data_IF_666388067695
#
_entry.id   IF_666388067695
#
_cell.length_a   1.000
_cell.length_b   1.000
_cell.length_c   1.000
_cell.angle_alpha   90.00
_cell.angle_beta   90.00
_cell.angle_gamma   90.00
#
_symmetry.space_group_name_H-M   'P 1'
#
loop_
_entity.id
_entity.type
_entity.pdbx_description
1 polymer ?
#
# COMPACT_ATOMS: atom_id res chain seq x y z
N UNK A 1 -20.60 2.99 0.37
CA UNK A 1 -19.49 2.47 0.97
C UNK A 1 -18.40 2.62 -0.17
N UNK A 2 -17.61 3.62 -0.14
CA UNK A 2 -16.60 3.69 -1.23
C UNK A 2 -15.80 2.29 -1.53
N UNK A 3 -15.69 1.78 -2.76
CA UNK A 3 -14.74 1.03 -3.30
C UNK A 3 -13.16 1.55 -2.92
N UNK A 4 -12.61 1.63 -1.55
CA UNK A 4 -11.45 1.82 -1.32
C UNK A 4 -10.42 1.00 -1.50
N UNK A 5 -9.31 1.02 -2.60
CA UNK A 5 -8.25 0.19 -2.72
C UNK A 5 -7.60 -0.30 -1.15
N UNK A 6 -7.75 0.70 -0.55
CA UNK A 6 -6.95 0.60 0.70
C UNK A 6 -7.62 -0.31 1.62
N UNK A 7 -9.08 -0.19 1.75
CA UNK A 7 -9.53 -1.22 2.93
C UNK A 7 -9.64 -2.37 2.17
N UNK A 8 -9.65 -2.61 0.75
CA UNK A 8 -8.98 -4.10 0.04
C UNK A 8 -7.58 -4.61 0.69
N UNK A 9 -6.90 -3.44 0.77
CA UNK A 9 -5.50 -4.04 1.69
C UNK A 9 -5.41 -4.11 2.68
N UNK A 10 -6.52 -3.87 3.34
CA UNK A 10 -6.48 -3.86 5.25
C UNK A 10 -7.19 -5.14 5.15
N UNK A 11 -7.89 -5.62 4.66
CA UNK A 11 -9.14 -6.88 4.63
C UNK A 11 -7.68 -8.13 4.13
N UNK A 12 -6.75 -7.82 3.39
CA UNK A 12 -5.69 -8.90 2.70
C UNK A 12 -4.93 -9.20 3.42
N UNK A 13 -4.05 -7.66 4.62
CA UNK A 13 -3.10 -7.95 5.68
C UNK A 13 -3.66 -8.49 6.65
N UNK A 14 -5.36 -8.03 6.96
CA UNK A 14 -5.84 -9.02 8.53
C UNK A 14 -5.89 -10.90 7.95
N UNK A 15 -5.56 -11.26 6.78
CA UNK A 15 -5.57 -12.72 6.96
C UNK A 15 -4.09 -13.34 6.30
N UNK A 16 -3.53 -12.26 6.70
CA UNK A 16 -1.54 -12.79 6.06
C UNK A 16 -0.87 -12.59 7.70
N UNK A 17 -0.28 -13.45 7.98
CA UNK A 17 0.99 -13.49 9.07
C UNK A 17 0.93 -12.07 9.48
N UNK A 18 1.77 -11.24 10.63
CA UNK A 18 2.45 -9.98 10.66
C UNK A 18 3.77 -9.88 10.44
N UNK A 19 4.38 -10.47 9.39
CA UNK A 19 5.64 -10.24 8.71
C UNK A 19 5.53 -9.96 7.45
N UNK A 20 4.73 -9.03 7.36
CA UNK A 20 4.72 -8.71 5.54
C UNK A 20 5.59 -7.43 5.85
N UNK A 21 5.97 -6.95 4.91
CA UNK A 21 7.06 -5.84 4.67
C UNK A 21 6.41 -5.09 3.47
N UNK A 22 6.76 -3.56 3.50
CA UNK A 22 6.67 -2.53 2.47
C UNK A 22 7.88 -2.20 2.20
N UNK A 23 7.75 -2.26 0.49
CA UNK A 23 8.70 -1.62 -0.26
C UNK A 23 8.24 -0.51 -1.04
N UNK A 24 8.79 0.79 -1.13
CA UNK A 24 8.66 1.92 -1.82
C UNK A 24 9.40 1.46 -3.38
N UNK A 25 9.30 1.73 -4.58
CA UNK A 25 9.84 1.70 -5.68
C UNK A 25 9.78 2.66 -6.15
N UNK A 26 10.56 3.05 -6.34
CA UNK A 26 10.88 5.08 -6.94
C UNK A 26 10.95 4.64 -8.62
N UNK A 27 9.49 4.17 -9.39
CA UNK A 27 9.38 4.31 -10.30
C UNK A 27 7.83 5.24 -10.69
N UNK A 28 7.85 6.05 -11.53
CA UNK A 28 6.53 6.87 -11.62
C UNK A 28 5.40 5.85 -12.34
N UNK A 29 4.18 6.35 -11.67
CA UNK A 29 3.23 5.70 -11.99
C UNK A 29 1.91 6.82 -11.53
N UNK A 30 0.78 6.21 -12.01
CA UNK A 30 -0.40 6.41 -12.14
C UNK A 30 -1.62 6.50 -11.70
N UNK A 31 -2.26 7.26 -10.96
CA UNK A 31 -3.48 6.59 -10.68
C UNK A 31 -5.05 7.84 -11.05
N UNK A 32 -6.22 7.49 -11.67
CA UNK A 32 -7.31 7.87 -11.43
C UNK A 32 -7.33 8.19 -9.91
N UNK A 33 -7.96 9.85 -9.45
CA UNK A 33 -8.68 10.17 -8.25
C UNK A 33 -10.19 9.71 -8.23
N UNK A 34 -10.96 10.08 -7.23
CA UNK A 34 -12.46 9.86 -7.35
C UNK A 34 -13.12 10.86 -8.58
N UNK A 35 -12.66 12.07 -8.68
CA UNK A 35 -13.19 12.74 -9.63
C UNK A 35 -12.40 12.50 -11.32
N UNK A 36 -12.19 11.27 -11.31
CA UNK A 36 -11.29 10.81 -12.69
C UNK A 36 -10.53 11.36 -13.38
N UNK A 37 -9.53 12.21 -12.43
CA UNK A 37 -8.14 12.92 -13.12
C UNK A 37 -7.41 12.37 -12.70
N UNK A 38 -6.53 12.16 -13.72
CA UNK A 38 -5.21 11.04 -13.86
C UNK A 38 -4.08 11.66 -12.59
N UNK A 39 -3.53 11.32 -11.67
CA UNK A 39 -2.59 11.72 -10.60
C UNK A 39 -1.25 10.44 -10.91
N UNK A 40 -0.41 12.00 -11.23
CA UNK A 40 1.03 11.43 -11.52
C UNK A 40 1.78 10.99 -9.62
N UNK A 41 2.50 10.19 -9.53
CA UNK A 41 3.33 10.10 -8.54
C UNK A 41 4.68 9.43 -8.94
N UNK A 42 5.80 10.20 -8.20
CA UNK A 42 7.24 9.63 -8.53
C UNK A 42 7.50 8.28 -8.26
N UNK A 43 6.33 7.31 -7.45
CA UNK A 43 7.09 6.53 -6.78
C UNK A 43 5.89 5.24 -6.60
N UNK A 44 5.55 4.50 -5.78
CA UNK A 44 4.48 3.52 -5.29
C UNK A 44 5.45 2.46 -4.31
N UNK A 45 4.23 1.84 -3.58
CA UNK A 45 4.74 0.85 -2.48
C UNK A 45 3.91 0.19 -3.20
N UNK A 46 4.87 -1.46 -2.54
CA UNK A 46 4.07 -2.85 -2.95
C UNK A 46 4.16 -3.56 -1.17
N UNK A 47 3.38 -4.49 -1.14
CA UNK A 47 3.31 -5.17 0.05
C UNK A 47 3.94 -6.56 -0.14
N UNK A 48 5.26 -7.36 0.27
CA UNK A 48 5.59 -8.50 0.36
C UNK A 48 5.38 -9.03 1.61
N UNK A 49 5.28 -11.02 1.32
CA UNK A 49 5.18 -11.84 2.44
C UNK A 49 7.02 -11.59 2.82
N UNK A 50 7.14 -12.14 4.01
CA UNK A 50 8.28 -12.72 4.69
C UNK A 50 9.00 -13.05 4.02
N UNK A 51 8.71 -14.22 2.69
CA UNK A 51 8.99 -15.55 1.87
C UNK A 51 9.59 -14.54 0.65
N UNK A 52 9.52 -13.29 0.62
CA UNK A 52 9.75 -12.13 -0.49
C UNK A 52 9.10 -11.80 -1.81
N UNK A 53 7.28 -12.61 -1.73
CA UNK A 53 6.32 -12.99 -2.61
C UNK A 53 5.73 -11.65 -2.51
N UNK A 54 5.18 -10.87 -3.46
CA UNK A 54 4.52 -9.70 -3.27
C UNK A 54 3.08 -10.06 -3.44
N UNK A 55 2.55 -9.41 -2.34
CA UNK A 55 0.85 -10.02 -1.94
C UNK A 55 -0.11 -8.89 -3.29
N UNK A 56 -1.09 -9.92 -3.43
CA UNK A 56 -1.36 -9.73 -4.82
C UNK A 56 -2.55 -8.29 -4.53
N UNK A 57 -2.85 -7.71 -5.61
CA UNK A 57 -3.78 -6.78 -5.03
C UNK A 57 -3.24 -5.13 -4.03
N UNK A 58 -2.07 -5.71 -3.77
CA UNK A 58 -1.35 -4.90 -2.23
C UNK A 58 -0.58 -3.96 -3.16
N UNK A 59 -0.84 -3.01 -4.26
CA UNK A 59 -0.01 -2.17 -4.94
C UNK A 59 -0.71 -0.85 -4.87
N UNK A 60 0.16 -0.05 -4.16
CA UNK A 60 -0.54 1.92 -3.47
C UNK A 60 0.20 2.57 -3.78
N UNK A 61 0.09 3.89 -3.75
CA UNK A 61 0.78 4.80 -3.87
C UNK A 61 0.78 5.43 -2.67
N UNK A 62 0.11 5.96 -1.61
CA UNK A 62 -0.06 6.70 -0.63
C UNK A 62 0.02 6.37 0.56
N UNK A 63 0.94 6.41 1.47
CA UNK A 63 1.43 5.44 2.71
C UNK A 63 0.67 5.95 3.72
N UNK A 64 0.23 7.28 3.83
CA UNK A 64 -0.65 7.92 5.20
C UNK A 64 -1.78 7.19 4.58
N UNK A 65 -2.62 7.13 3.25
CA UNK A 65 -4.03 6.03 3.58
C UNK A 65 -3.95 4.95 4.32
N UNK A 66 -3.23 4.35 3.86
CA UNK A 66 -2.70 3.14 4.28
C UNK A 66 -2.28 2.84 5.88
N UNK A 67 -1.70 3.66 6.70
CA UNK A 67 -1.81 3.78 7.81
C UNK A 67 -2.91 4.06 8.45
N UNK A 68 -3.98 4.98 8.19
CA UNK A 68 -5.09 5.45 8.20
C UNK A 68 -5.77 4.41 8.39
N UNK A 69 -5.93 3.73 7.34
CA UNK A 69 -7.02 2.77 7.22
C UNK A 69 -6.26 1.32 8.36
N UNK A 70 -5.25 0.94 8.55
CA UNK A 70 -4.88 0.26 9.55
C UNK A 70 -4.92 0.85 11.19
N UNK A 71 -4.82 2.24 11.12
CA UNK A 71 -4.89 2.98 12.76
C UNK A 71 -3.71 3.11 13.11
N UNK A 72 -2.32 3.22 12.73
CA UNK A 72 -1.32 2.99 12.96
C UNK A 72 -0.85 4.08 12.69
N UNK A 73 0.62 4.39 13.03
CA UNK A 73 0.93 5.49 12.68
C UNK A 73 2.20 5.21 11.26
N UNK A 74 2.67 6.21 10.61
CA UNK A 74 2.72 5.94 9.34
C UNK A 74 4.43 4.96 9.40
N UNK A 75 5.08 6.29 10.71
CA UNK A 75 6.37 5.35 10.99
C UNK A 75 6.63 4.26 12.01
N UNK A 76 5.32 3.64 12.32
CA UNK A 76 5.34 2.17 12.64
C UNK A 76 5.05 0.91 11.43
N UNK A 77 4.93 1.25 10.08
CA UNK A 77 4.87 0.49 9.26
C UNK A 77 6.02 -0.66 8.85
N UNK A 78 5.94 -0.97 8.54
CA UNK A 78 7.35 -2.44 8.27
C UNK A 78 8.01 -1.36 6.94
N UNK A 79 8.56 -1.08 6.76
CA UNK A 79 8.87 -0.25 5.32
C UNK A 79 10.31 -0.32 5.43
N UNK A 80 10.64 -1.47 4.20
CA UNK A 80 12.44 -1.24 4.13
C UNK A 80 12.60 -0.67 3.11
N UNK A 81 13.56 0.60 3.12
CA UNK A 81 14.41 0.96 2.18
C UNK A 81 14.93 0.00 1.46
N UNK A 82 15.18 0.42 0.19
CA UNK A 82 15.84 -0.45 -0.89
C UNK A 82 17.36 -0.22 -0.77
#
# INVERSE_FOLDING_TARGET
>A
MAFNHYAKIQRILELEPDDWLIRRIDEPTQAKNFKGEVIHFDHYYRVYRANGEAIKYCKFQQIERLAQVLKVPVESLPIIDQ
#
